data_IF_708153904897
#
_entry.id   IF_708153904897
#
_cell.length_a   1.000
_cell.length_b   1.000
_cell.length_c   1.000
_cell.angle_alpha   90.00
_cell.angle_beta   90.00
_cell.angle_gamma   90.00
#
_symmetry.space_group_name_H-M   'P 1'
#
loop_
_entity.id
_entity.type
_entity.pdbx_description
1 polymer ?
#
# COMPACT_ATOMS: atom_id res chain seq x y z
N UNK A 1 -64.05 -1.94 11.42
CA UNK A 1 -64.44 -0.51 10.63
C UNK A 1 -63.06 -0.19 10.31
N UNK A 2 -63.18 -0.03 8.75
CA UNK A 2 -62.39 0.15 7.53
C UNK A 2 -62.36 1.71 7.26
N UNK A 3 -61.00 2.51 7.19
CA UNK A 3 -60.95 3.94 6.53
C UNK A 3 -59.81 3.43 5.75
N UNK A 4 -60.02 3.62 4.43
CA UNK A 4 -59.37 3.72 3.50
C UNK A 4 -58.98 5.52 3.33
N UNK A 5 -57.98 5.66 3.29
CA UNK A 5 -57.56 6.51 3.08
C UNK A 5 -56.69 6.93 1.63
N UNK A 6 -57.04 7.46 0.44
CA UNK A 6 -56.67 7.39 -0.68
C UNK A 6 -55.82 8.94 -1.15
N UNK A 7 -54.68 8.95 -1.20
CA UNK A 7 -53.93 10.64 -1.67
C UNK A 7 -53.42 10.35 -2.67
N UNK A 8 -54.03 11.10 -3.37
CA UNK A 8 -54.13 11.82 -4.82
C UNK A 8 -52.72 12.14 -4.93
N UNK A 9 -52.24 11.90 -6.24
CA UNK A 9 -50.44 12.71 -6.62
C UNK A 9 -50.90 13.38 -7.64
N UNK A 10 -50.68 14.39 -7.15
CA UNK A 10 -50.89 16.17 -8.53
C UNK A 10 -49.23 15.99 -9.62
N UNK A 11 -49.52 15.82 -10.66
CA UNK A 11 -48.41 15.56 -11.40
C UNK A 11 -48.60 17.23 -12.18
N UNK A 12 -47.30 17.69 -11.46
CA UNK A 12 -47.08 18.76 -12.28
C UNK A 12 -46.08 18.71 -13.26
N UNK A 13 -46.25 19.09 -14.91
CA UNK A 13 -45.53 18.91 -15.48
C UNK A 13 -44.64 20.43 -15.61
N UNK A 14 -43.61 20.48 -15.48
CA UNK A 14 -43.23 22.38 -16.07
C UNK A 14 -42.02 21.72 -16.94
N UNK A 15 -42.74 22.60 -18.53
CA UNK A 15 -41.68 22.63 -19.54
C UNK A 15 -41.53 23.93 -19.49
N UNK A 16 -39.67 23.96 -19.22
CA UNK A 16 -39.12 25.11 -20.09
C UNK A 16 -38.29 24.88 -21.37
N UNK A 17 -39.26 26.32 -21.98
CA UNK A 17 -38.47 26.50 -23.36
C UNK A 17 -37.07 26.77 -23.26
N UNK A 18 -36.03 26.97 -24.69
CA UNK A 18 -35.05 26.96 -25.10
C UNK A 18 -34.94 28.66 -25.48
N UNK A 19 -33.66 29.37 -25.11
CA UNK A 19 -33.32 30.31 -25.30
C UNK A 19 -31.97 30.33 -26.47
N UNK A 20 -32.24 30.66 -27.74
CA UNK A 20 -31.25 30.69 -28.76
C UNK A 20 -30.71 32.44 -28.12
N UNK A 21 -29.29 32.24 -28.25
CA UNK A 21 -28.54 33.87 -28.43
C UNK A 21 -28.03 33.67 -29.69
N UNK A 22 -27.65 34.36 -30.34
CA UNK A 22 -26.77 34.90 -31.66
C UNK A 22 -25.94 34.86 -31.76
N UNK A 23 -25.02 34.62 -32.86
CA UNK A 23 -23.78 34.79 -33.29
C UNK A 23 -23.75 36.56 -33.36
N UNK A 24 -22.77 37.16 -32.68
CA UNK A 24 -21.89 38.49 -33.38
C UNK A 24 -20.50 37.80 -34.05
N UNK A 25 -20.44 38.12 -35.14
CA UNK A 25 -19.31 38.02 -36.24
C UNK A 25 -19.19 39.83 -36.03
N UNK A 26 -17.96 39.98 -35.46
CA UNK A 26 -16.97 41.31 -36.06
C UNK A 26 -15.23 40.82 -36.39
N UNK A 27 -15.07 40.69 -37.99
CA UNK A 27 -13.83 41.18 -38.51
C UNK A 27 -13.03 42.06 -38.07
N UNK A 28 -11.50 42.06 -38.04
CA UNK A 28 -10.55 42.88 -38.84
C UNK A 28 -9.78 42.95 -38.31
N UNK A 29 -8.73 42.71 -39.01
CA UNK A 29 -7.31 42.61 -38.86
C UNK A 29 -6.09 42.38 -38.34
N UNK A 30 -5.69 41.40 -39.36
CA UNK A 30 -3.93 41.39 -40.31
C UNK A 30 -3.16 42.46 -38.97
N UNK A 31 -1.95 41.38 -39.46
CA UNK A 31 -0.62 41.49 -39.33
C UNK A 31 0.12 41.44 -38.19
N UNK A 32 1.02 40.22 -37.67
CA UNK A 32 2.32 40.11 -37.31
C UNK A 32 3.04 38.88 -37.44
N UNK A 33 3.43 38.32 -39.00
CA UNK A 33 3.98 36.57 -38.46
C UNK A 33 4.78 36.71 -38.09
N UNK A 34 5.16 36.54 -36.89
CA UNK A 34 6.59 35.80 -36.23
C UNK A 34 6.56 34.34 -36.18
N UNK A 35 7.41 33.44 -36.22
CA UNK A 35 7.85 32.45 -36.64
C UNK A 35 7.77 31.93 -35.00
N UNK A 36 6.96 31.51 -34.59
CA UNK A 36 7.16 30.64 -33.52
C UNK A 36 7.60 28.92 -33.98
N UNK A 37 8.75 28.30 -33.57
CA UNK A 37 9.15 27.01 -33.88
C UNK A 37 7.49 26.12 -32.70
N UNK A 38 7.27 25.64 -33.00
CA UNK A 38 6.58 24.87 -32.41
C UNK A 38 7.38 23.79 -32.36
N UNK A 39 7.78 23.64 -31.20
CA UNK A 39 8.23 22.77 -30.05
C UNK A 39 6.95 22.49 -29.42
N UNK A 40 6.15 21.23 -29.92
CA UNK A 40 5.39 20.51 -29.08
C UNK A 40 5.91 19.58 -28.00
N UNK A 41 6.15 19.92 -26.88
CA UNK A 41 6.11 19.23 -25.73
C UNK A 41 5.16 17.98 -25.94
N UNK A 42 5.75 17.53 -26.68
CA UNK A 42 4.54 15.70 -26.02
C UNK A 42 5.23 15.42 -24.28
N UNK A 43 4.37 15.96 -23.77
CA UNK A 43 4.39 15.55 -22.60
C UNK A 43 3.87 14.21 -22.74
N UNK A 44 4.54 13.14 -22.85
CA UNK A 44 3.78 11.77 -22.81
C UNK A 44 2.93 11.49 -21.86
N UNK A 45 1.91 11.65 -21.16
CA UNK A 45 1.38 11.04 -19.93
C UNK A 45 1.97 9.56 -20.17
N UNK A 46 2.69 9.23 -19.69
CA UNK A 46 3.55 8.12 -19.16
C UNK A 46 2.03 7.03 -18.58
N UNK A 47 1.34 6.43 -19.47
CA UNK A 47 0.79 5.39 -18.53
C UNK A 47 1.26 5.04 -17.37
N UNK A 48 0.41 5.43 -16.53
CA UNK A 48 0.67 4.66 -14.94
C UNK A 48 0.66 3.69 -15.15
N UNK A 49 2.55 2.78 -14.42
CA UNK A 49 2.69 1.79 -14.85
C UNK A 49 1.53 1.17 -13.49
N UNK A 50 0.83 0.16 -13.72
CA UNK A 50 0.34 -0.72 -12.96
C UNK A 50 0.79 -2.18 -12.92
N UNK A 51 1.23 -2.93 -12.00
CA UNK A 51 1.96 -4.01 -11.41
C UNK A 51 0.96 -4.70 -11.24
N UNK A 52 0.39 -6.31 -12.09
CA UNK A 52 0.01 -6.87 -12.23
C UNK A 52 0.34 -8.53 -11.47
N UNK A 53 -0.37 -9.75 -11.75
CA UNK A 53 0.32 -10.85 -11.24
C UNK A 53 1.00 -10.95 -12.56
N UNK A 54 1.05 -11.00 -13.86
CA UNK A 54 1.45 -10.85 -15.06
C UNK A 54 3.14 -10.52 -14.83
N UNK A 55 2.72 -9.07 -14.86
CA UNK A 55 4.31 -8.70 -14.68
C UNK A 55 5.16 -8.36 -13.72
N UNK A 56 4.64 -8.94 -12.24
CA UNK A 56 5.31 -8.55 -11.30
C UNK A 56 6.81 -8.85 -10.67
N UNK A 57 6.75 -10.39 -11.68
CA UNK A 57 8.04 -10.63 -11.80
C UNK A 57 9.16 -10.38 -12.08
N UNK A 58 9.13 -9.34 -13.60
CA UNK A 58 9.86 -8.94 -14.31
C UNK A 58 10.53 -7.55 -13.63
N UNK A 59 9.21 -7.12 -13.44
CA UNK A 59 9.23 -5.81 -12.90
C UNK A 59 9.63 -5.90 -11.87
N UNK A 60 10.02 -6.43 -10.54
CA UNK A 60 10.55 -6.29 -9.47
C UNK A 60 11.93 -7.04 -9.54
N UNK A 61 12.48 -7.72 -10.75
CA UNK A 61 13.41 -8.12 -10.98
C UNK A 61 14.46 -7.02 -11.46
N UNK A 62 14.04 -5.92 -12.34
CA UNK A 62 14.62 -4.91 -13.07
C UNK A 62 14.61 -3.98 -12.03
N UNK A 63 13.37 -3.85 -11.23
CA UNK A 63 13.59 -2.79 -9.87
C UNK A 63 14.38 -3.17 -9.24
N UNK A 64 14.25 -3.76 -8.38
CA UNK A 64 15.75 -4.44 -7.63
C UNK A 64 17.16 -4.52 -7.94
N UNK A 65 17.41 -4.46 -9.26
CA UNK A 65 18.95 -4.46 -10.04
C UNK A 65 18.89 -2.63 -9.48
N UNK A 66 18.26 -2.07 -9.80
CA UNK A 66 17.93 -0.16 -10.28
C UNK A 66 18.21 0.07 -8.30
N UNK A 67 17.60 -0.44 -7.46
CA UNK A 67 17.05 -0.74 -5.99
C UNK A 67 18.14 -1.05 -5.17
N UNK A 68 19.25 -1.15 -4.73
CA UNK A 68 19.81 -2.09 -3.95
C UNK A 68 19.70 -2.02 -2.69
N UNK A 69 19.05 -1.00 -2.35
CA UNK A 69 18.79 -0.41 -0.74
C UNK A 69 18.16 -1.48 0.03
N UNK A 70 18.82 -1.52 1.06
CA UNK A 70 17.81 -2.89 2.16
C UNK A 70 18.42 -2.49 3.62
N UNK A 71 17.91 -0.92 4.01
CA UNK A 71 18.54 -0.73 5.05
C UNK A 71 17.36 0.61 5.45
N UNK A 72 16.33 0.55 6.25
CA UNK A 72 14.96 1.46 6.75
C UNK A 72 14.45 1.80 7.50
N UNK A 73 13.41 2.95 8.10
CA UNK A 73 13.30 3.41 9.10
C UNK A 73 12.06 3.19 9.09
N UNK A 74 11.04 3.00 9.57
CA UNK A 74 10.07 2.83 10.15
C UNK A 74 9.75 3.57 10.98
N UNK A 75 8.72 4.33 11.08
CA UNK A 75 8.47 6.16 12.05
C UNK A 75 6.98 5.57 12.18
N UNK A 76 7.17 5.45 13.67
CA UNK A 76 5.38 5.23 14.33
C UNK A 76 4.92 6.29 15.61
N UNK A 77 3.89 5.98 15.96
CA UNK A 77 3.71 7.11 16.86
C UNK A 77 4.27 7.12 18.47
N UNK A 78 5.01 5.62 18.47
CA UNK A 78 5.73 4.93 19.39
C UNK A 78 7.03 5.05 19.41
N UNK A 79 7.71 5.70 17.95
CA UNK A 79 8.92 6.03 18.03
C UNK A 79 9.47 5.32 16.61
N UNK A 80 10.90 4.59 16.50
CA UNK A 80 11.27 4.14 14.91
C UNK A 80 11.79 3.08 15.25
N UNK A 81 11.68 2.18 14.25
CA UNK A 81 12.20 0.91 13.92
C UNK A 81 13.24 0.66 12.94
N UNK A 82 14.33 0.41 12.60
CA UNK A 82 14.95 0.38 11.82
C UNK A 82 14.88 -1.28 11.26
N UNK A 83 15.05 -1.70 9.90
CA UNK A 83 15.08 -2.63 9.35
C UNK A 83 15.95 -2.75 8.50
N UNK A 84 16.61 -4.06 8.70
CA UNK A 84 17.82 -4.71 7.34
C UNK A 84 16.96 -5.85 6.62
N UNK A 85 17.00 -5.53 5.20
CA UNK A 85 15.78 -6.39 4.25
C UNK A 85 17.17 -7.14 3.79
N UNK A 86 16.68 -8.21 3.16
CA UNK A 86 17.72 -9.99 3.25
C UNK A 86 17.86 -9.70 1.58
N UNK A 87 19.24 -9.90 1.09
CA UNK A 87 19.31 -9.09 -0.72
C UNK A 87 18.61 -10.42 -1.48
N UNK A 88 18.69 -11.72 -0.44
CA UNK A 88 18.51 -13.06 -1.33
C UNK A 88 16.78 -13.47 -1.23
N UNK A 89 16.52 -12.78 -0.80
CA UNK A 89 14.50 -12.81 -0.50
C UNK A 89 14.61 -11.54 -1.96
N UNK A 90 14.99 -11.86 -2.97
CA UNK A 90 14.71 -10.48 -3.88
C UNK A 90 13.62 -9.82 -4.12
N UNK A 91 12.81 -10.48 -4.24
CA UNK A 91 10.62 -10.07 -4.81
C UNK A 91 10.58 -9.62 -3.54
N UNK A 92 10.82 -9.37 -2.31
CA UNK A 92 9.88 -9.04 -1.08
C UNK A 92 11.01 -7.79 -0.82
N UNK A 93 12.34 -7.96 -1.33
CA UNK A 93 13.31 -7.00 -0.96
C UNK A 93 12.88 -5.94 -1.95
N UNK A 94 12.95 -6.38 -3.01
CA UNK A 94 12.27 -5.12 -4.10
C UNK A 94 11.36 -4.27 -4.10
N UNK A 95 10.14 -5.25 -3.91
CA UNK A 95 8.71 -5.02 -3.26
C UNK A 95 8.38 -3.50 -2.36
N UNK A 96 9.28 -4.25 -1.32
CA UNK A 96 9.26 -3.33 -0.09
C UNK A 96 10.16 -2.08 -0.10
N UNK A 97 10.98 -2.08 -0.91
CA UNK A 97 11.70 -0.62 -1.59
C UNK A 97 11.04 -0.10 -2.65
N UNK A 98 10.38 -0.86 -3.18
CA UNK A 98 9.26 -0.07 -4.75
C UNK A 98 8.37 0.68 -3.66
N UNK A 99 7.55 -0.03 -2.31
CA UNK A 99 6.42 0.46 -2.10
C UNK A 99 6.90 1.92 -0.68
N UNK A 100 7.72 1.56 -0.34
CA UNK A 100 8.06 2.78 0.92
C UNK A 100 9.12 3.76 -0.05
N UNK A 101 9.33 3.76 -1.63
CA UNK A 101 9.58 4.71 -2.16
C UNK A 101 8.51 5.43 -2.88
N UNK A 102 6.96 4.45 -2.97
CA UNK A 102 6.15 5.41 -3.38
C UNK A 102 5.34 6.07 -2.77
N UNK A 103 5.59 5.76 -0.74
CA UNK A 103 4.98 6.33 -0.19
C UNK A 103 4.06 5.54 0.65
N UNK A 104 3.77 4.34 -0.07
CA UNK A 104 2.81 3.43 -0.02
C UNK A 104 2.10 3.42 1.36
N UNK A 105 2.96 2.75 2.36
CA UNK A 105 3.00 2.69 3.79
C UNK A 105 2.80 3.85 4.50
N UNK A 106 2.71 5.57 4.31
CA UNK A 106 2.56 6.53 4.80
C UNK A 106 0.85 6.47 5.49
N UNK A 107 0.68 6.64 6.46
CA UNK A 107 -0.55 6.74 7.05
C UNK A 107 -1.34 5.14 7.20
N UNK A 108 -0.49 4.31 6.73
CA UNK A 108 -0.74 3.07 7.13
C UNK A 108 -0.76 2.49 9.09
N UNK A 109 -1.75 1.36 9.48
CA UNK A 109 -1.50 1.28 10.59
C UNK A 109 -0.70 -0.43 10.73
N UNK A 110 -0.45 -0.32 12.24
CA UNK A 110 -0.19 -1.91 12.62
C UNK A 110 -1.51 -2.15 13.27
N UNK A 111 -2.28 -3.00 11.96
CA UNK A 111 -3.67 -2.97 12.23
C UNK A 111 -3.68 -4.26 13.05
N UNK A 112 -3.31 -5.39 13.32
CA UNK A 112 -3.17 -6.67 14.17
C UNK A 112 -2.31 -6.46 14.53
N UNK A 113 -2.55 -6.66 16.18
CA UNK A 113 -1.25 -6.28 17.47
C UNK A 113 -1.91 -8.16 18.14
N UNK A 114 -0.76 -9.09 18.11
CA UNK A 114 -1.06 -10.17 19.18
C UNK A 114 0.32 -10.02 20.14
N UNK A 115 -0.08 -9.99 21.59
CA UNK A 115 0.92 -9.41 22.30
C UNK A 115 1.56 -11.33 22.35
N UNK A 116 3.02 -11.56 22.66
CA UNK A 116 3.89 -12.57 22.76
C UNK A 116 3.40 -13.31 21.42
N UNK A 117 3.14 -12.74 20.41
CA UNK A 117 3.52 -13.31 18.85
C UNK A 117 4.17 -12.10 18.05
N UNK A 118 3.24 -11.34 17.49
CA UNK A 118 3.25 -10.37 16.16
C UNK A 118 2.94 -9.37 16.36
N UNK A 119 3.67 -8.39 15.20
CA UNK A 119 3.06 -7.08 15.14
C UNK A 119 2.41 -6.89 13.45
N UNK A 120 1.56 -6.98 13.12
CA UNK A 120 1.48 -7.25 11.35
C UNK A 120 0.52 -5.28 11.25
N UNK A 121 1.28 -4.98 10.05
CA UNK A 121 1.39 -3.38 9.45
C UNK A 121 1.11 -3.41 7.87
N UNK A 122 0.65 -2.11 7.69
CA UNK A 122 0.90 -1.86 6.01
C UNK A 122 -0.62 -1.75 5.46
N UNK A 123 -1.64 -1.62 6.15
CA UNK A 123 -2.84 -2.10 6.17
C UNK A 123 -3.39 -0.77 6.64
N UNK A 124 -5.16 0.18 6.64
CA UNK A 124 -5.61 0.73 6.94
C UNK A 124 -7.32 0.28 6.42
N UNK A 125 -8.04 0.45 7.55
CA UNK A 125 -9.43 0.93 6.88
C UNK A 125 -10.34 1.90 6.02
N UNK A 126 -9.00 3.00 5.74
CA UNK A 126 -9.32 4.46 5.67
C UNK A 126 -9.45 4.04 3.41
N UNK A 127 -10.32 5.00 3.00
CA UNK A 127 -10.53 5.00 1.75
C UNK A 127 -8.59 5.42 1.02
N UNK A 128 -8.01 6.05 1.56
CA UNK A 128 -6.69 6.62 0.65
C UNK A 128 -5.65 5.49 0.56
N UNK A 129 -5.58 4.20 1.46
CA UNK A 129 -4.80 3.38 1.34
C UNK A 129 -5.18 2.38 0.42
N UNK A 130 -6.69 2.34 0.31
CA UNK A 130 -7.20 1.39 -1.03
C UNK A 130 -7.00 1.96 -2.33
N UNK A 131 -7.53 3.60 -2.31
CA UNK A 131 -6.60 4.02 -3.57
C UNK A 131 -5.48 3.82 -3.83
N UNK A 132 -4.30 4.08 -2.80
CA UNK A 132 -3.14 3.85 -3.36
C UNK A 132 -2.85 2.29 -3.55
N UNK A 133 -3.56 1.27 -3.17
CA UNK A 133 -3.63 0.34 -3.52
C UNK A 133 -3.54 -0.23 -5.14
N UNK A 134 -5.02 0.29 -5.46
CA UNK A 134 -5.42 0.68 -6.62
C UNK A 134 -4.45 0.98 -7.84
N UNK A 135 -3.60 2.58 -7.66
CA UNK A 135 -2.58 3.00 -8.39
C UNK A 135 -1.80 2.03 -8.51
N UNK A 136 -0.77 1.22 -7.53
CA UNK A 136 -0.07 0.41 -7.56
C UNK A 136 -0.34 -0.26 -8.40
N UNK A 137 -1.46 -1.18 -8.13
CA UNK A 137 -2.08 -2.76 -9.03
C UNK A 137 -2.23 -3.45 -8.03
N UNK A 138 -2.95 -5.11 -8.62
CA UNK A 138 -3.12 -6.17 -7.92
C UNK A 138 -2.05 -7.16 -8.19
N UNK A 139 -1.58 -7.50 -7.31
CA UNK A 139 -0.50 -8.87 -7.64
C UNK A 139 -0.19 -9.80 -6.34
N UNK A 140 0.30 -10.25 -6.31
CA UNK A 140 0.77 -11.44 -5.32
C UNK A 140 2.12 -11.87 -5.53
N UNK A 141 3.22 -11.88 -4.71
CA UNK A 141 4.42 -12.05 -4.49
C UNK A 141 4.64 -13.54 -4.69
N UNK A 142 5.62 -13.88 -5.49
CA UNK A 142 6.27 -15.57 -5.39
C UNK A 142 6.92 -15.64 -3.83
N UNK A 143 6.55 -16.83 -3.54
CA UNK A 143 7.20 -17.33 -1.94
C UNK A 143 8.87 -17.63 -1.86
N UNK A 144 9.71 -17.11 -1.02
CA UNK A 144 10.99 -17.47 -1.27
C UNK A 144 11.55 -17.75 0.05
N UNK A 145 10.32 -18.49 0.69
CA UNK A 145 10.76 -19.44 2.08
C UNK A 145 12.10 -20.02 2.58
N UNK A 146 12.14 -20.50 1.65
CA UNK A 146 13.44 -22.10 1.56
C UNK A 146 14.56 -20.96 1.36
N UNK A 147 15.25 -19.82 2.27
CA UNK A 147 16.38 -19.35 2.64
C UNK A 147 17.43 -19.74 3.41
N UNK A 148 16.46 -20.19 4.57
CA UNK A 148 17.71 -21.06 5.80
C UNK A 148 16.76 -20.05 6.94
N UNK A 149 16.20 -19.31 6.82
CA UNK A 149 15.95 -18.21 7.65
C UNK A 149 14.93 -19.01 8.88
N UNK A 150 14.75 -18.19 10.14
CA UNK A 150 13.37 -19.20 11.07
C UNK A 150 12.67 -17.44 11.46
N UNK A 151 11.31 -17.87 12.11
CA UNK A 151 10.89 -16.26 12.57
C UNK A 151 11.61 -16.09 13.56
N UNK A 152 12.40 -16.39 14.33
CA UNK A 152 12.94 -15.54 15.11
C UNK A 152 12.60 -14.11 15.71
N UNK A 153 12.54 -13.63 16.94
CA UNK A 153 12.28 -12.75 17.41
C UNK A 153 12.95 -11.56 16.41
N UNK A 154 12.29 -10.80 16.43
CA UNK A 154 12.79 -9.08 15.48
C UNK A 154 12.76 -9.28 13.97
N UNK A 155 12.35 -10.84 13.72
CA UNK A 155 12.10 -11.40 12.10
C UNK A 155 10.87 -10.47 11.44
N UNK A 156 11.51 -10.04 10.29
CA UNK A 156 9.81 -9.48 9.16
C UNK A 156 9.63 -9.84 8.33
N UNK A 157 8.48 -10.77 8.00
CA UNK A 157 7.85 -11.35 7.13
C UNK A 157 6.82 -10.74 6.67
N UNK A 158 6.19 -11.48 5.71
CA UNK A 158 4.73 -11.09 4.62
C UNK A 158 3.85 -12.22 4.82
N UNK A 159 2.67 -11.65 5.38
CA UNK A 159 1.61 -12.44 5.75
C UNK A 159 1.07 -13.38 3.79
N UNK A 160 0.84 -14.37 4.00
CA UNK A 160 -0.12 -14.79 2.69
C UNK A 160 -1.49 -14.66 2.87
N UNK A 161 -2.19 -15.05 1.00
CA UNK A 161 -3.77 -15.17 1.61
C UNK A 161 -3.94 -16.49 2.52
N UNK A 162 -4.81 -16.24 3.15
CA UNK A 162 -5.65 -17.68 3.77
C UNK A 162 -6.18 -18.84 3.12
N UNK A 163 -6.85 -18.72 1.85
CA UNK A 163 -6.99 -19.99 1.66
C UNK A 163 -6.71 -20.29 0.16
N UNK A 164 -6.53 -21.42 -0.47
CA UNK A 164 -6.48 -21.78 -1.69
C UNK A 164 -5.06 -20.99 -2.16
N UNK A 165 -4.37 -21.06 -1.26
CA UNK A 165 -3.21 -20.41 -1.78
C UNK A 165 -2.06 -21.59 -1.88
N UNK A 166 -1.88 -22.82 -2.38
CA UNK A 166 -1.05 -23.51 -2.57
C UNK A 166 0.51 -23.24 -2.93
N UNK A 167 0.55 -21.83 -3.66
CA UNK A 167 1.89 -21.66 -3.55
C UNK A 167 2.80 -20.89 -3.29
N UNK A 168 1.49 -20.46 -2.05
CA UNK A 168 1.96 -19.76 -0.86
C UNK A 168 2.59 -18.27 -1.23
N UNK A 169 1.73 -17.90 -1.63
CA UNK A 169 1.86 -16.38 -2.44
C UNK A 169 1.48 -15.52 -1.42
N UNK A 170 2.69 -14.22 -0.87
CA UNK A 170 2.57 -13.00 0.03
C UNK A 170 1.93 -12.07 -0.53
N UNK A 171 1.27 -11.91 0.20
CA UNK A 171 0.59 -10.30 0.31
C UNK A 171 1.22 -8.84 0.48
N UNK A 172 1.43 -8.32 -1.08
CA UNK A 172 2.44 -7.42 -1.38
C UNK A 172 2.71 -5.74 -0.34
N UNK A 173 1.65 -5.71 0.22
CA UNK A 173 1.43 -4.71 0.35
C UNK A 173 1.01 -4.71 2.50
N UNK A 174 1.37 -5.94 2.89
CA UNK A 174 1.46 -6.08 4.38
C UNK A 174 2.80 -6.90 4.82
N UNK A 175 3.03 -6.49 5.86
CA UNK A 175 4.11 -6.90 6.49
C UNK A 175 3.53 -7.49 8.03
N UNK A 176 4.83 -8.42 8.48
CA UNK A 176 4.44 -8.69 10.18
C UNK A 176 5.65 -8.80 10.59
N UNK A 177 6.06 -8.59 12.52
CA UNK A 177 7.29 -8.35 12.90
C UNK A 177 7.16 -9.51 13.64
N UNK A 178 8.08 -10.10 14.06
CA UNK A 178 8.03 -11.34 15.33
C UNK A 178 8.26 -10.68 16.43
N UNK A 179 7.62 -10.39 17.37
CA UNK A 179 7.61 -9.99 18.86
C UNK A 179 7.83 -10.92 20.01
N UNK A 180 7.28 -12.30 19.63
CA UNK A 180 7.38 -13.50 20.58
C UNK A 180 8.71 -13.91 21.03
N UNK A 181 9.19 -13.90 22.26
CA UNK A 181 10.50 -14.24 23.23
C UNK A 181 10.48 -15.95 22.66
N UNK A 182 11.64 -16.13 22.04
CA UNK A 182 11.98 -17.81 21.61
C UNK A 182 11.55 -17.79 20.07
N UNK A 183 11.10 -16.79 19.69
CA UNK A 183 10.65 -16.57 17.50
C UNK A 183 9.24 -17.31 17.64
N UNK A 184 8.60 -17.58 16.86
CA UNK A 184 7.01 -18.63 16.16
C UNK A 184 7.08 -19.76 14.90
N UNK A 185 8.37 -20.36 15.53
CA UNK A 185 8.90 -21.30 14.26
C UNK A 185 7.72 -22.11 13.33
N UNK A 186 6.65 -22.07 13.79
CA UNK A 186 5.43 -23.12 14.14
C UNK A 186 4.99 -22.10 12.64
N UNK A 187 5.25 -20.78 12.03
CA UNK A 187 5.64 -20.00 11.33
C UNK A 187 6.54 -20.69 9.74
N UNK A 188 7.68 -21.36 10.13
CA UNK A 188 8.81 -21.14 9.32
C UNK A 188 8.12 -22.24 8.63
N UNK A 189 8.47 -22.19 6.74
CA UNK A 189 8.22 -23.02 5.48
C UNK A 189 6.83 -22.30 4.94
N UNK A 190 5.83 -21.49 5.88
CA UNK A 190 4.62 -20.74 5.11
C UNK A 190 4.10 -19.47 4.37
N UNK A 191 5.75 -18.85 5.65
CA UNK A 191 5.74 -17.53 5.27
C UNK A 191 7.17 -16.92 4.63
N UNK A 192 7.68 -15.99 3.72
CA UNK A 192 8.40 -15.25 3.45
C UNK A 192 9.42 -14.54 4.38
N UNK A 193 10.31 -15.13 4.70
CA UNK A 193 11.30 -13.65 5.88
C UNK A 193 12.17 -13.01 4.77
N UNK A 194 11.71 -11.35 4.73
CA UNK A 194 12.93 -10.88 4.45
C UNK A 194 13.52 -9.98 4.83
N UNK A 195 13.66 -9.84 5.83
CA UNK A 195 14.15 -9.00 6.71
C UNK A 195 14.03 -9.12 8.44
N UNK A 196 14.87 -8.37 8.85
CA UNK A 196 14.89 -7.99 10.60
C UNK A 196 15.01 -6.84 10.96
N UNK A 197 14.53 -6.45 12.27
CA UNK A 197 14.88 -5.70 13.14
C UNK A 197 16.38 -5.61 13.64
N UNK A 198 17.38 -4.54 13.50
CA UNK A 198 18.37 -4.17 13.65
C UNK A 198 18.56 -2.95 14.61
N UNK A 199 17.15 -2.06 14.96
CA UNK A 199 17.11 -1.03 16.30
C UNK A 199 15.70 -0.99 16.58
N UNK A 200 15.30 -0.82 17.61
CA UNK A 200 13.76 -0.71 18.21
C UNK A 200 13.05 -1.73 18.01
N UNK A 201 13.70 -2.91 18.57
CA UNK A 201 12.26 -3.85 19.29
C UNK A 201 11.95 -3.52 20.86
N UNK A 202 12.28 -2.64 21.39
CA UNK A 202 11.36 -1.84 22.24
C UNK A 202 10.57 -1.28 22.15
N UNK A 203 10.56 -0.56 20.72
CA UNK A 203 9.17 -0.05 19.95
C UNK A 203 8.37 -0.99 19.68
N UNK A 204 8.84 -2.26 18.88
CA UNK A 204 7.98 -3.06 18.65
C UNK A 204 6.98 -3.94 20.50
N UNK A 205 7.98 -4.22 21.35
CA UNK A 205 7.00 -4.36 22.44
C UNK A 205 6.26 -3.46 22.95
N UNK A 206 6.26 -2.12 22.92
CA UNK A 206 5.34 -0.79 22.87
C UNK A 206 4.15 -1.47 22.37
N UNK A 207 4.61 -1.14 20.91
CA UNK A 207 3.02 -1.67 19.90
C UNK A 207 2.56 -3.27 20.26
N UNK A 208 2.98 -3.97 20.60
CA UNK A 208 2.67 -5.39 21.05
C UNK A 208 2.01 -5.29 22.36
N UNK A 209 2.12 -4.12 23.08
CA UNK A 209 1.46 -4.35 24.23
C UNK A 209 0.35 -3.22 24.34
N UNK A 210 -0.24 -2.35 23.50
CA UNK A 210 -1.21 -1.78 23.57
C UNK A 210 -2.53 -2.43 23.54
N UNK A 211 -3.44 -2.24 23.78
CA UNK A 211 -5.32 -2.89 24.19
C UNK A 211 -5.36 -3.45 22.94
N UNK A 212 -6.28 -4.08 22.20
CA UNK A 212 -7.13 -4.60 21.32
C UNK A 212 -8.15 -5.03 21.76
N UNK A 213 -9.03 -4.84 20.19
CA UNK A 213 -10.55 -5.75 20.51
C UNK A 213 -10.27 -7.35 20.66
N UNK A 214 -11.37 -7.86 19.76
CA UNK A 214 -11.82 -9.12 19.98
C UNK A 214 -11.38 -9.98 18.62
N UNK A 215 -10.34 -8.87 17.56
CA UNK A 215 -9.93 -9.27 16.15
C UNK A 215 -8.32 -8.83 16.52
N UNK A 216 -8.04 -8.46 17.56
CA UNK A 216 -6.80 -8.53 17.78
C UNK A 216 -5.97 -6.61 17.07
N UNK A 217 -7.40 -5.78 16.78
CA UNK A 217 -7.05 -4.66 16.01
C UNK A 217 -6.94 -3.15 17.27
N UNK A 218 -5.95 -2.77 17.69
CA UNK A 218 -5.88 -1.57 18.26
C UNK A 218 -6.73 -0.86 18.90
N UNK A 219 -7.56 -0.62 19.94
CA UNK A 219 -8.54 0.06 20.03
C UNK A 219 -8.01 2.05 19.57
N UNK A 220 -6.67 1.97 19.83
CA UNK A 220 -6.28 3.29 19.60
C UNK A 220 -4.96 3.02 18.34
N UNK A 221 -5.60 3.58 17.13
CA UNK A 221 -4.51 3.34 16.12
C UNK A 221 -3.65 3.43 16.13
N UNK A 222 -2.43 3.02 15.73
CA UNK A 222 -0.88 2.40 15.80
C UNK A 222 -0.58 2.76 13.99
N UNK A 223 -0.07 4.12 13.60
CA UNK A 223 0.00 4.42 12.56
C UNK A 223 1.96 4.64 12.78
N UNK A 224 1.62 4.26 11.58
CA UNK A 224 2.80 4.18 10.51
C UNK A 224 2.97 5.27 9.87
N UNK A 225 3.90 6.41 10.48
CA UNK A 225 3.92 7.99 9.41
C UNK A 225 4.80 7.65 8.71
N UNK A 226 5.74 7.17 8.44
CA UNK A 226 6.72 6.77 7.23
C UNK A 226 7.45 5.64 7.58
N UNK A 227 8.12 5.36 6.06
CA UNK A 227 8.62 4.02 5.83
C UNK A 227 9.70 4.91 5.02
N UNK A 228 11.41 5.36 5.28
CA UNK A 228 12.30 5.42 4.39
C UNK A 228 13.67 4.97 4.46
N UNK A 229 14.05 5.05 3.58
CA UNK A 229 15.69 4.71 3.15
C UNK A 229 16.69 5.43 4.33
N UNK A 230 17.71 4.33 5.12
CA UNK A 230 18.15 4.98 6.09
C UNK A 230 20.06 4.65 5.20
N UNK A 231 20.26 3.97 4.61
CA UNK A 231 21.20 3.56 4.08
C UNK A 231 21.45 2.86 2.74
N UNK A 232 22.00 3.23 1.63
CA UNK A 232 22.01 2.48 0.31
C UNK A 232 23.33 1.19 0.85
#
# INVERSE_FOLDING_TARGET
>A
MRILIIFLVFLSLYCCQGKKTRMITNDVNTSIVKSIKNDSIIVSKEADFVVTDKNVMEFLVDYGKKNTENTLRIITDYGSIDILLFKNTKFHRANFVYLAKKKYFNNTQFYRVISNFVIQGGNSDDRITLKKRQAIGKYLLPNDYDKGYKHDRGMLSMPSKNIENPYKKASPFEFFIVQQKGGSHHLDGDYTIFGKVIKGMDVVDIIAAVPTDSSDWPLQNVFIKDISIIKK
#
